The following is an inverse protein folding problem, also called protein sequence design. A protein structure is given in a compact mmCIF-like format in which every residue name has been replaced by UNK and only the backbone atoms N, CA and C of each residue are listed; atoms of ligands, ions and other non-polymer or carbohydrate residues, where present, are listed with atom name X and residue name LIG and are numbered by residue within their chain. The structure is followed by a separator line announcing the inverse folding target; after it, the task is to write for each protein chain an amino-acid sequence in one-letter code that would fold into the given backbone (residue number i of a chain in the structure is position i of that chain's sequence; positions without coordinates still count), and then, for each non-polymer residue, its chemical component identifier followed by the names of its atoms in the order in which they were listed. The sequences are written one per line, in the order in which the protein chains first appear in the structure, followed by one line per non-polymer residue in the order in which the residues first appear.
data_IF_584129633517
#
_entry.id   IF_584129633517
#
_cell.length_a   1.000
_cell.length_b   1.000
_cell.length_c   1.000
_cell.angle_alpha   90.00
_cell.angle_beta   90.00
_cell.angle_gamma   90.00
#
_symmetry.space_group_name_H-M   'P 1'
#
loop_
_entity.id
_entity.type
_entity.pdbx_description
1 polymer ?
#
# COMPACT_ATOMS: atom_id res chain seq x y z
N UNK A 1 -13.40 2.64 -10.39
CA UNK A 1 -13.51 1.87 -8.90
C UNK A 1 -14.94 2.53 -7.92
N UNK A 2 -15.25 1.51 -7.08
CA UNK A 2 -16.06 2.41 -5.94
C UNK A 2 -14.52 2.20 -4.43
N UNK A 3 -15.19 3.00 -3.85
CA UNK A 3 -14.19 3.20 -2.28
C UNK A 3 -14.27 1.94 -1.79
N UNK A 4 -13.54 1.16 -0.59
CA UNK A 4 -14.60 1.18 0.66
C UNK A 4 -15.09 1.69 1.20
N UNK A 5 -16.25 0.84 2.24
CA UNK A 5 -16.90 1.29 3.16
C UNK A 5 -16.97 0.59 4.17
N UNK A 6 -16.51 0.98 5.44
CA UNK A 6 -16.98 0.23 6.89
C UNK A 6 -18.28 0.46 7.39
N UNK A 7 -19.00 -0.15 7.56
CA UNK A 7 -20.20 0.36 8.25
C UNK A 7 -20.17 -0.86 9.25
N UNK A 8 -19.76 0.40 11.22
CA UNK A 8 -19.72 -0.39 12.21
C UNK A 8 -20.61 0.91 12.66
N UNK A 9 -21.42 0.02 14.03
CA UNK A 9 -22.80 0.90 14.71
C UNK A 9 -23.56 1.60 13.65
N UNK A 10 -23.88 1.44 12.72
CA UNK A 10 -24.58 2.04 11.54
C UNK A 10 -23.74 3.24 11.31
N UNK A 11 -22.57 3.62 11.20
CA UNK A 11 -21.82 4.40 10.96
C UNK A 11 -20.76 4.04 10.11
N UNK A 12 -20.56 4.95 8.83
CA UNK A 12 -19.74 4.94 8.11
C UNK A 12 -18.53 5.61 7.90
N UNK A 13 -17.26 4.64 7.50
CA UNK A 13 -16.06 4.94 7.60
C UNK A 13 -15.53 4.95 5.63
N UNK A 14 -15.41 6.25 5.10
CA UNK A 14 -14.57 5.83 4.01
C UNK A 14 -12.77 5.61 4.06
N UNK A 15 -12.64 5.70 2.61
CA UNK A 15 -11.25 5.66 2.49
C UNK A 15 -10.21 4.28 3.16
N UNK A 16 -9.70 3.75 2.40
CA UNK A 16 -8.81 2.35 2.84
C UNK A 16 -8.31 2.47 3.89
N UNK A 17 -6.88 3.60 4.22
CA UNK A 17 -6.16 3.89 4.91
C UNK A 17 -6.97 4.62 6.30
N UNK A 18 -8.06 5.24 6.14
CA UNK A 18 -8.74 5.69 6.94
C UNK A 18 -9.51 4.38 8.00
N UNK A 19 -9.94 3.76 7.23
CA UNK A 19 -10.57 2.20 7.39
C UNK A 19 -9.62 1.34 8.17
N UNK A 20 -8.49 1.40 7.99
CA UNK A 20 -7.86 0.75 8.33
C UNK A 20 -7.22 1.48 10.01
N UNK A 21 -7.26 2.76 10.06
CA UNK A 21 -6.62 3.60 11.05
C UNK A 21 -7.63 3.28 12.43
N UNK A 22 -8.97 3.36 11.76
CA UNK A 22 -10.15 3.18 12.32
C UNK A 22 -9.99 1.35 13.12
N UNK A 23 -10.00 0.72 12.28
CA UNK A 23 -9.71 -0.59 12.53
C UNK A 23 -8.61 -0.85 14.06
N UNK A 24 -7.50 -0.25 13.65
CA UNK A 24 -6.54 -0.19 14.76
C UNK A 24 -6.84 0.63 16.01
N UNK A 25 -7.16 1.76 16.06
CA UNK A 25 -8.28 2.19 17.19
C UNK A 25 -8.81 1.55 17.84
N UNK A 26 -10.06 0.92 17.35
CA UNK A 26 -11.04 0.37 18.13
C UNK A 26 -10.86 -1.36 18.46
N UNK A 27 -9.77 -2.12 17.65
CA UNK A 27 -9.26 -2.94 17.94
C UNK A 27 -7.68 -3.88 18.24
N UNK A 28 -7.24 -2.46 19.19
CA UNK A 28 -6.07 -2.23 19.48
C UNK A 28 -5.09 -3.07 20.09
N UNK A 29 -6.05 -4.18 20.50
CA UNK A 29 -5.63 -5.18 22.01
C UNK A 29 -5.62 -6.53 21.21
N UNK A 30 -5.25 -6.95 19.88
CA UNK A 30 -5.23 -8.27 19.38
C UNK A 30 -3.76 -7.77 18.52
N UNK A 31 -3.95 -6.90 17.69
CA UNK A 31 -3.14 -6.59 16.60
C UNK A 31 -2.63 -5.16 16.55
N UNK A 32 -1.95 -4.93 16.83
CA UNK A 32 -1.80 -3.08 16.60
C UNK A 32 -0.76 -3.55 15.06
N UNK A 33 -1.33 -2.71 14.39
CA UNK A 33 -1.21 -2.50 12.92
C UNK A 33 -0.23 -1.17 12.91
N UNK A 34 -0.33 -0.07 13.63
CA UNK A 34 0.44 0.78 13.57
C UNK A 34 1.41 0.88 15.24
N UNK A 35 2.57 1.70 15.17
CA UNK A 35 3.41 1.79 16.18
C UNK A 35 2.72 2.28 17.12
N UNK A 36 3.29 2.24 18.61
CA UNK A 36 2.86 2.94 19.71
C UNK A 36 3.87 4.48 19.73
N UNK A 37 4.88 4.51 19.09
CA UNK A 37 6.24 5.71 18.87
C UNK A 37 5.47 6.38 17.99
N UNK A 38 5.34 7.72 18.39
CA UNK A 38 4.38 8.92 17.61
C UNK A 38 5.28 9.01 16.29
N UNK A 39 6.90 8.76 16.38
CA UNK A 39 7.69 9.42 14.83
C UNK A 39 7.60 7.52 13.99
N UNK A 40 7.46 6.90 14.79
CA UNK A 40 7.43 5.68 13.64
C UNK A 40 6.01 5.34 13.06
N UNK A 41 4.96 5.81 14.00
CA UNK A 41 3.60 5.99 13.57
C UNK A 41 3.36 6.94 12.35
N UNK A 42 4.17 7.70 12.60
CA UNK A 42 4.34 8.86 11.25
C UNK A 42 4.91 8.21 10.13
N UNK A 43 6.06 7.71 10.47
CA UNK A 43 6.81 7.03 9.42
C UNK A 43 6.20 5.74 8.79
N UNK A 44 5.14 5.28 9.22
CA UNK A 44 4.20 4.18 8.68
C UNK A 44 2.79 4.58 8.12
N UNK A 45 2.34 5.85 8.46
CA UNK A 45 1.60 6.53 7.82
C UNK A 45 1.76 7.48 6.40
N UNK A 46 3.16 7.58 6.23
CA UNK A 46 3.98 8.42 5.20
C UNK A 46 4.00 7.08 3.91
N UNK A 47 4.86 5.78 4.44
CA UNK A 47 4.90 4.78 3.51
C UNK A 47 3.22 3.80 2.99
N UNK A 48 2.42 4.11 3.82
CA UNK A 48 1.23 3.45 3.30
C UNK A 48 0.34 4.52 2.11
N UNK A 49 0.80 5.77 2.46
CA UNK A 49 0.14 7.33 1.99
C UNK A 49 1.03 7.27 0.43
N UNK A 50 2.08 6.92 0.36
CA UNK A 50 3.51 6.89 -0.50
C UNK A 50 2.79 5.78 -1.55
N UNK A 51 2.26 4.39 -0.89
CA UNK A 51 1.87 3.21 -1.69
C UNK A 51 0.52 3.87 -2.49
N UNK A 52 -0.10 4.57 -1.85
CA UNK A 52 -1.49 4.77 -2.60
C UNK A 52 -1.13 5.41 -3.51
N UNK A 53 -0.50 6.79 -3.31
CA UNK A 53 -0.50 8.05 -4.24
C UNK A 53 0.58 6.77 -5.84
N UNK A 54 1.32 6.39 -5.02
CA UNK A 54 2.30 6.05 -6.53
C UNK A 54 1.99 4.59 -7.13
N UNK A 55 2.14 3.61 -6.37
CA UNK A 55 1.06 1.92 -6.58
C UNK A 55 0.32 2.12 -7.53
N UNK A 56 -0.51 2.62 -7.15
CA UNK A 56 -1.96 2.92 -7.76
C UNK A 56 -1.80 3.80 -9.30
N UNK A 57 -1.40 4.82 -9.37
CA UNK A 57 -0.96 5.41 -10.61
C UNK A 57 -0.57 4.91 -11.10
N UNK A 58 0.93 4.83 -10.96
CA UNK A 58 1.70 4.02 -12.07
C UNK A 58 1.35 2.96 -12.52
N UNK A 59 0.52 1.88 -11.45
CA UNK A 59 0.58 0.64 -11.90
C UNK A 59 -0.95 0.70 -12.70
N UNK A 60 -1.50 1.89 -12.55
CA UNK A 60 -2.48 2.07 -13.76
C UNK A 60 -1.57 2.45 -14.92
N UNK A 61 -0.66 2.80 -15.05
CA UNK A 61 -0.40 3.60 -16.44
C UNK A 61 0.17 2.31 -17.02
N UNK A 62 1.48 0.95 -16.28
CA UNK A 62 1.17 -0.22 -16.78
C UNK A 62 0.67 -0.78 -17.02
N UNK A 63 -0.86 -1.50 -16.83
CA UNK A 63 -1.60 -1.50 -17.59
C UNK A 63 -2.07 -1.56 -18.61
N UNK A 64 -2.46 -0.25 -18.42
CA UNK A 64 -3.31 0.45 -19.53
C UNK A 64 -3.01 1.36 -20.19
N UNK A 65 -1.80 1.80 -20.30
CA UNK A 65 -0.76 3.02 -20.66
C UNK A 65 -0.36 2.08 -22.23
N UNK A 66 -0.11 2.60 -23.36
CA UNK A 66 0.45 1.89 -24.24
C UNK A 66 1.89 2.63 -25.19
N UNK A 67 2.86 2.15 -26.04
CA UNK A 67 4.10 2.95 -26.56
C UNK A 67 5.07 3.22 -25.20
N UNK A 68 4.79 4.81 -25.26
CA UNK A 68 6.25 5.10 -24.36
C UNK A 68 5.49 5.49 -22.98
N UNK A 69 4.50 5.71 -23.31
CA UNK A 69 3.57 5.86 -21.41
C UNK A 69 3.88 5.12 -20.57
N UNK A 70 3.65 3.78 -21.19
CA UNK A 70 3.70 2.54 -20.42
C UNK A 70 5.20 1.98 -20.63
N UNK A 71 5.86 2.42 -21.33
CA UNK A 71 7.55 2.07 -20.79
C UNK A 71 8.16 3.35 -20.40
N UNK A 72 7.64 4.36 -20.32
CA UNK A 72 8.10 5.26 -18.51
C UNK A 72 7.74 4.47 -17.41
N UNK A 73 6.39 4.35 -17.32
CA UNK A 73 5.55 3.77 -16.56
C UNK A 73 6.01 2.77 -15.66
N UNK A 74 6.85 1.62 -16.54
CA UNK A 74 7.06 0.32 -15.87
C UNK A 74 8.66 0.83 -15.25
N UNK A 75 9.60 1.97 -15.77
CA UNK A 75 10.69 2.21 -15.07
C UNK A 75 10.21 3.10 -13.90
N UNK A 76 9.49 3.84 -13.60
CA UNK A 76 8.71 4.36 -12.70
C UNK A 76 8.51 3.81 -11.65
N UNK A 77 7.78 2.68 -11.99
CA UNK A 77 6.75 1.27 -10.97
C UNK A 77 8.11 0.39 -10.12
N UNK A 78 9.30 0.42 -11.21
CA UNK A 78 10.36 -0.38 -11.10
C UNK A 78 11.34 0.45 -9.79
N UNK A 79 11.33 1.87 -9.55
CA UNK A 79 12.01 2.53 -9.21
C UNK A 79 11.38 2.83 -7.92
N UNK A 80 9.59 2.82 -7.84
CA UNK A 80 8.99 2.54 -6.63
C UNK A 80 9.16 1.31 -5.44
N UNK A 81 9.33 0.29 -6.21
CA UNK A 81 9.50 -1.18 -5.64
C UNK A 81 11.37 -1.05 -4.88
N UNK A 82 11.77 -0.41 -5.75
CA UNK A 82 13.03 -0.43 -5.54
C UNK A 82 13.21 0.22 -3.74
N UNK A 83 12.37 1.41 -4.14
CA UNK A 83 12.49 2.73 -2.72
C UNK A 83 11.76 1.85 -1.83
N UNK A 84 11.09 0.91 -1.71
CA UNK A 84 9.93 0.30 -0.82
C UNK A 84 11.11 -1.25 -0.15
N UNK A 85 11.56 -1.67 -1.45
CA UNK A 85 12.76 -2.58 -1.25
C UNK A 85 13.74 -1.97 -0.11
N UNK A 86 14.23 -0.85 -0.49
CA UNK A 86 15.24 -0.66 0.55
C UNK A 86 14.26 -0.03 1.78
N UNK A 87 13.26 0.60 2.08
CA UNK A 87 12.47 0.62 3.44
C UNK A 87 12.58 -0.55 3.84
N UNK A 88 11.90 -1.63 3.30
CA UNK A 88 11.76 -2.99 3.64
C UNK A 88 12.98 -3.35 4.60
N UNK A 89 14.54 -3.15 3.86
CA UNK A 89 15.84 -3.42 4.26
C UNK A 89 15.97 -4.91 4.67
N UNK A 90 15.91 -5.25 5.71
CA UNK A 90 16.39 -6.37 6.35
C UNK A 90 14.86 -7.21 6.99
N UNK A 91 14.27 -6.15 7.38
CA UNK A 91 12.90 -6.61 8.01
C UNK A 91 12.23 -7.82 7.81
N UNK A 92 11.48 -8.73 8.07
CA UNK A 92 10.38 -9.48 7.92
C UNK A 92 9.47 -9.07 7.08
N UNK A 93 9.00 -8.08 7.82
CA UNK A 93 7.55 -7.07 7.28
C UNK A 93 7.84 -5.76 7.29
N UNK A 94 7.54 -4.18 6.75
CA UNK A 94 8.00 -3.56 7.15
C UNK A 94 6.81 -3.19 7.92
N UNK A 95 6.51 -3.62 8.82
CA UNK A 95 6.02 -3.64 10.21
C UNK A 95 6.95 -4.49 11.39
N UNK A 96 8.21 -4.60 10.59
CA UNK A 96 9.17 -5.47 11.48
C UNK A 96 8.93 -6.72 11.73
N UNK A 97 8.96 -7.19 12.98
CA UNK A 97 8.88 -8.68 13.16
C UNK A 97 7.37 -9.67 12.73
N UNK A 98 6.07 -8.32 12.42
CA UNK A 98 4.88 -8.65 12.75
C UNK A 98 4.24 -7.92 11.25
N UNK A 99 3.43 -8.43 10.51
CA UNK A 99 2.65 -8.00 9.59
C UNK A 99 2.31 -6.34 10.28
N UNK A 100 2.58 -4.93 9.65
CA UNK A 100 2.01 -3.98 10.24
C UNK A 100 0.99 -2.82 9.08
N UNK A 101 0.97 -1.42 9.37
CA UNK A 101 0.19 -0.68 8.36
C UNK A 101 0.32 -0.46 6.90
N UNK A 102 1.55 -0.59 6.83
CA UNK A 102 2.72 -0.24 5.38
C UNK A 102 2.11 -1.90 4.88
N UNK A 103 2.39 -2.98 5.21
CA UNK A 103 2.46 -4.39 4.82
C UNK A 103 0.72 -4.63 4.47
N UNK A 104 -0.22 -4.14 4.90
CA UNK A 104 -1.49 -4.15 5.04
C UNK A 104 -2.12 -3.25 3.60
N UNK A 105 -1.43 -1.96 3.74
CA UNK A 105 -1.43 -1.18 2.41
C UNK A 105 -1.31 -1.70 0.87
N UNK A 106 0.40 -2.56 1.51
CA UNK A 106 0.86 -2.89 0.33
C UNK A 106 0.35 -4.38 -0.31
N UNK A 107 0.34 -5.15 0.64
CA UNK A 107 -0.37 -6.43 -0.13
C UNK A 107 -1.40 -7.02 -1.04
N UNK A 108 -2.49 -6.06 -1.17
CA UNK A 108 -3.51 -5.83 -1.88
C UNK A 108 -2.93 -5.96 -3.27
N UNK A 109 -2.35 -5.02 -4.09
CA UNK A 109 -1.49 -4.83 -5.04
C UNK A 109 -0.76 -5.66 -5.83
N UNK A 110 -0.20 -6.52 -5.01
CA UNK A 110 0.40 -8.31 -4.80
C UNK A 110 -0.42 -9.52 -6.25
N UNK A 111 -1.66 -9.20 -6.34
CA UNK A 111 -2.65 -9.59 -6.93
C UNK A 111 -2.64 -9.20 -8.20
N UNK A 112 -2.11 -7.98 -8.52
CA UNK A 112 -2.21 -7.07 -9.88
C UNK A 112 -0.83 -7.79 -10.66
N UNK A 113 0.35 -8.35 -9.44
CA UNK A 113 1.12 -8.49 -10.51
C UNK A 113 1.29 -9.07 -11.31
N UNK A 114 0.53 -10.64 -11.90
CA UNK A 114 0.14 -11.36 -13.23
C UNK A 114 -0.28 -10.41 -13.92
N UNK A 115 -1.37 -9.72 -13.67
CA UNK A 115 -1.86 -8.19 -14.73
C UNK A 115 -0.31 -7.74 -15.25
N UNK A 116 0.69 -7.06 -14.52
CA UNK A 116 1.48 -6.44 -14.98
C UNK A 116 2.55 -6.53 -15.72
N UNK A 117 2.64 -8.30 -15.29
CA UNK A 117 3.84 -9.16 -16.49
C UNK A 117 3.06 -9.01 -17.72
N UNK A 118 1.75 -9.76 -17.66
CA UNK A 118 1.25 -10.00 -18.76
C UNK A 118 1.09 -8.77 -19.90
N UNK A 119 0.72 -7.43 -19.25
CA UNK A 119 0.03 -6.32 -20.18
C UNK A 119 1.74 -5.72 -20.24
N UNK A 120 2.68 -5.63 -19.63
CA UNK A 120 3.90 -4.68 -19.39
C UNK A 120 5.08 -5.37 -19.83
N UNK A 121 4.87 -6.75 -20.03
CA UNK A 121 5.76 -7.32 -20.40
C UNK A 121 7.06 -7.41 -20.01
N UNK A 122 7.38 -7.38 -17.88
CA UNK A 122 8.65 -7.23 -17.32
C UNK A 122 9.33 -8.71 -17.65
#
# INVERSE_FOLDING_TARGET
TKEPILIHNSKPICESLNILEYIDEVWHDKCPLLPSDPYEKSRARFWADYIDKKIYSTGRRVWSGKGEDQEEAKKEFLEIFKTLEGELGNKTYFGGDNLGFVDVALVPFTSWFYSYETFANF
#
